data_IF_446139748750
#
_entry.id   IF_446139748750
#
_cell.length_a   1.000
_cell.length_b   1.000
_cell.length_c   1.000
_cell.angle_alpha   90.00
_cell.angle_beta   90.00
_cell.angle_gamma   90.00
#
_symmetry.space_group_name_H-M   'P 1'
#
loop_
_entity.id
_entity.type
_entity.pdbx_description
1 polymer ?
#
# COMPACT_ATOMS: atom_id res chain seq x y z
N UNK A 1 3.18 48.67 12.66
CA UNK A 1 2.67 48.15 14.58
C UNK A 1 1.56 47.10 14.20
N UNK A 2 0.46 47.14 13.46
CA UNK A 2 -0.36 46.33 13.63
C UNK A 2 0.09 44.75 12.82
N UNK A 3 0.25 44.50 11.91
CA UNK A 3 1.25 43.82 11.70
C UNK A 3 1.83 42.72 12.13
N UNK A 4 2.42 43.32 13.29
CA UNK A 4 3.56 42.38 14.36
C UNK A 4 2.26 41.52 15.53
N UNK A 5 1.67 42.20 15.87
CA UNK A 5 0.37 41.90 16.52
C UNK A 5 -0.29 40.69 16.21
N UNK A 6 -0.52 41.16 15.08
CA UNK A 6 -1.01 39.68 14.21
C UNK A 6 -0.28 38.10 14.29
N UNK A 7 0.52 38.77 13.96
CA UNK A 7 1.61 37.73 13.84
C UNK A 7 1.82 36.94 15.11
N UNK A 8 2.04 37.21 16.32
CA UNK A 8 2.08 36.97 17.66
C UNK A 8 0.74 36.43 18.02
N UNK A 9 -0.40 36.70 17.70
CA UNK A 9 -2.16 36.38 18.15
C UNK A 9 -1.86 34.86 17.27
N UNK A 10 -1.30 34.51 16.07
CA UNK A 10 -1.59 33.37 15.17
C UNK A 10 -0.62 32.10 16.29
N UNK A 11 1.01 32.83 15.91
CA UNK A 11 1.69 32.05 16.98
C UNK A 11 1.53 31.20 18.07
N UNK A 12 0.80 31.96 18.81
CA UNK A 12 0.25 31.72 20.69
C UNK A 12 -1.12 30.70 20.39
N UNK A 13 -1.89 31.27 19.36
CA UNK A 13 -3.11 29.85 19.02
C UNK A 13 -2.39 28.53 18.36
N UNK A 14 -1.38 28.66 17.60
CA UNK A 14 -1.30 27.70 17.02
C UNK A 14 -0.17 26.52 18.31
N UNK A 15 0.59 27.10 19.20
CA UNK A 15 1.17 26.59 19.99
C UNK A 15 0.36 25.62 21.28
N UNK A 16 -1.07 26.62 21.69
CA UNK A 16 -1.89 25.90 22.46
C UNK A 16 -2.79 24.64 21.62
N UNK A 17 -3.18 24.70 20.32
CA UNK A 17 -3.45 24.05 19.76
C UNK A 17 -2.54 22.35 19.79
N UNK A 18 -1.58 22.33 19.43
CA UNK A 18 -0.38 21.91 19.48
C UNK A 18 -0.28 21.38 20.66
N UNK A 19 -0.06 22.01 22.22
CA UNK A 19 -0.33 21.47 22.84
C UNK A 19 -1.86 20.66 23.51
N UNK A 20 -2.78 21.38 23.45
CA UNK A 20 -3.95 20.28 23.54
C UNK A 20 -4.13 19.40 22.74
N UNK A 21 -3.57 18.82 21.49
CA UNK A 21 -3.94 17.92 20.72
C UNK A 21 -2.95 16.79 21.89
N UNK A 22 -1.32 17.20 21.91
CA UNK A 22 -0.80 16.45 22.27
C UNK A 22 -1.16 15.90 24.12
N UNK A 23 -1.84 16.52 24.73
CA UNK A 23 -2.33 16.23 26.00
C UNK A 23 -3.80 14.93 25.78
N UNK A 24 -4.24 15.35 24.58
CA UNK A 24 -5.57 14.44 23.77
C UNK A 24 -5.09 13.02 23.49
N UNK A 25 -4.03 12.91 22.73
CA UNK A 25 -3.57 11.80 22.12
C UNK A 25 -2.24 11.35 23.21
N UNK A 26 -1.68 11.64 24.19
CA UNK A 26 -2.00 11.20 25.82
C UNK A 26 -2.75 10.81 26.39
N UNK A 27 -3.80 11.05 26.33
CA UNK A 27 -5.25 10.85 26.92
C UNK A 27 -5.40 9.58 26.67
N UNK A 28 -5.38 9.33 24.98
CA UNK A 28 -6.05 8.37 24.64
C UNK A 28 -5.19 7.17 24.70
N UNK A 29 -3.76 7.54 24.43
CA UNK A 29 -2.87 6.68 24.59
C UNK A 29 -2.73 5.59 26.17
N UNK A 30 -2.86 5.95 27.04
CA UNK A 30 -2.99 5.42 28.32
C UNK A 30 -4.33 5.02 28.00
N UNK A 31 -5.31 5.68 28.10
CA UNK A 31 -6.91 4.56 28.00
C UNK A 31 -6.21 3.90 26.91
N UNK A 32 -5.90 3.38 26.08
CA UNK A 32 -5.76 2.07 25.03
C UNK A 32 -4.43 1.32 25.82
N UNK A 33 -3.81 1.79 26.59
CA UNK A 33 -2.57 1.36 27.36
C UNK A 33 -3.58 0.02 28.44
N UNK A 34 -4.33 0.51 28.74
CA UNK A 34 -5.17 -0.63 29.96
C UNK A 34 -5.94 -1.49 29.71
N UNK A 35 -6.23 -1.66 28.10
CA UNK A 35 -6.57 -2.67 27.19
C UNK A 35 -6.13 -4.14 27.83
N UNK A 36 -6.94 -5.17 28.17
CA UNK A 36 -5.92 -6.59 28.06
C UNK A 36 -5.50 -6.92 26.32
N UNK A 37 -4.46 -6.62 26.00
CA UNK A 37 -3.56 -7.52 25.03
C UNK A 37 -2.96 -8.19 25.10
N UNK A 38 -2.50 -9.20 24.71
CA UNK A 38 -1.79 -10.27 24.93
C UNK A 38 -0.24 -9.88 24.89
N UNK A 39 0.80 -10.18 25.42
CA UNK A 39 2.27 -9.42 25.71
C UNK A 39 2.77 -9.47 24.38
N UNK A 40 2.45 -10.41 23.32
CA UNK A 40 3.18 -9.97 21.79
C UNK A 40 2.60 -8.77 20.85
N UNK A 41 1.49 -8.61 21.22
CA UNK A 41 0.31 -7.37 20.55
C UNK A 41 0.94 -5.58 21.25
N UNK A 42 1.11 -6.14 22.52
CA UNK A 42 1.83 -4.71 23.47
C UNK A 42 2.82 -4.25 23.09
N UNK A 43 3.65 -5.13 22.78
CA UNK A 43 5.13 -5.17 22.69
C UNK A 43 5.17 -4.42 21.20
N UNK A 44 4.43 -5.15 20.29
CA UNK A 44 3.86 -4.69 18.67
C UNK A 44 3.43 -3.40 18.97
N UNK A 45 2.62 -2.87 19.83
CA UNK A 45 2.21 -1.62 19.81
C UNK A 45 2.77 -0.59 20.23
N UNK A 46 3.90 -1.21 21.34
CA UNK A 46 4.95 -0.13 21.42
C UNK A 46 5.85 0.39 20.80
N UNK A 47 6.54 -0.72 20.11
CA UNK A 47 7.58 -0.69 18.86
C UNK A 47 6.97 0.30 17.89
N UNK A 48 5.38 0.40 17.45
CA UNK A 48 5.43 0.87 16.41
C UNK A 48 5.17 2.33 16.94
N UNK A 49 4.31 2.81 18.40
CA UNK A 49 4.49 4.21 19.16
C UNK A 49 5.91 4.86 19.30
N UNK A 50 6.84 3.80 19.31
CA UNK A 50 8.49 3.94 19.56
C UNK A 50 8.92 4.64 18.02
N UNK A 51 8.40 3.76 16.63
CA UNK A 51 8.96 4.56 15.54
C UNK A 51 8.14 5.41 15.30
N UNK A 52 6.76 5.40 15.44
CA UNK A 52 6.05 6.61 15.41
C UNK A 52 6.69 8.08 15.34
N UNK A 53 7.00 8.03 16.88
CA UNK A 53 7.48 9.19 17.48
C UNK A 53 9.05 9.45 16.98
N UNK A 54 9.44 8.91 16.29
CA UNK A 54 10.68 9.05 16.06
C UNK A 54 10.33 9.87 14.40
N UNK A 55 9.36 9.50 13.72
CA UNK A 55 9.12 10.25 12.51
C UNK A 55 8.38 11.83 12.59
N UNK A 56 7.61 12.07 13.93
CA UNK A 56 7.07 13.12 13.68
C UNK A 56 8.20 14.55 14.49
N UNK A 57 9.30 13.90 14.70
CA UNK A 57 10.42 14.54 15.05
C UNK A 57 10.79 15.91 13.93
N UNK A 58 10.19 15.28 12.63
CA UNK A 58 11.66 16.30 11.66
C UNK A 58 11.44 16.87 10.39
N UNK A 59 9.76 17.14 10.32
CA UNK A 59 8.76 17.80 9.48
C UNK A 59 8.66 19.17 9.71
N UNK A 60 9.35 20.37 9.82
CA UNK A 60 8.81 21.88 9.95
C UNK A 60 10.02 22.25 8.55
N UNK A 61 9.52 22.20 7.49
CA UNK A 61 9.91 23.41 6.77
C UNK A 61 9.12 23.78 6.12
N UNK A 62 8.83 25.18 6.33
CA UNK A 62 7.75 25.99 5.39
C UNK A 62 8.33 25.85 3.84
N UNK A 63 7.61 25.22 3.06
CA UNK A 63 7.89 25.93 1.84
C UNK A 63 6.95 27.01 1.46
N UNK A 64 7.51 27.98 0.23
CA UNK A 64 6.72 28.83 -0.23
C UNK A 64 6.27 28.14 -1.61
N UNK A 65 5.02 28.64 -1.84
CA UNK A 65 3.93 27.98 -2.42
C UNK A 65 4.91 28.88 -3.52
N UNK A 66 6.07 29.64 -4.42
CA UNK A 66 6.57 30.05 -5.23
C UNK A 66 7.54 29.43 -6.11
N UNK A 67 7.85 27.81 -5.04
CA UNK A 67 9.37 27.30 -5.79
C UNK A 67 8.59 26.19 -6.73
N UNK A 68 6.97 25.87 -6.48
CA UNK A 68 6.50 24.49 -7.47
C UNK A 68 6.41 24.85 -8.66
N UNK A 69 6.59 25.76 -9.10
CA UNK A 69 6.33 25.70 -10.83
C UNK A 69 7.61 25.81 -11.44
N UNK A 70 8.92 25.95 -10.82
CA UNK A 70 10.27 25.38 -11.10
C UNK A 70 11.17 24.19 -10.46
N UNK A 71 10.37 23.67 -9.61
CA UNK A 71 11.27 22.10 -9.31
C UNK A 71 11.24 21.36 -10.19
N UNK A 72 12.47 20.91 -10.55
CA UNK A 72 12.89 19.65 -11.70
C UNK A 72 12.61 18.92 -10.45
N UNK A 73 12.03 17.40 -10.97
CA UNK A 73 11.63 16.04 -9.71
C UNK A 73 12.85 16.43 -9.09
N UNK A 74 12.39 16.64 -8.10
CA UNK A 74 13.46 16.28 -6.53
C UNK A 74 14.01 14.61 -7.09
N UNK A 75 15.27 14.79 -7.26
CA UNK A 75 16.35 13.91 -7.48
C UNK A 75 15.90 12.45 -6.29
N UNK A 76 15.21 11.58 -6.75
CA UNK A 76 14.53 10.72 -5.57
C UNK A 76 15.26 9.95 -5.05
N UNK A 77 15.72 10.14 -3.45
CA UNK A 77 16.98 9.84 -2.53
C UNK A 77 17.11 8.18 -2.79
N UNK A 78 17.88 7.69 -3.93
CA UNK A 78 18.25 6.40 -3.95
C UNK A 78 19.43 6.06 -3.52
N UNK A 79 20.09 5.21 -2.47
CA UNK A 79 21.13 5.09 -1.55
C UNK A 79 21.72 3.62 -2.28
N UNK A 80 20.47 3.35 -3.04
CA UNK A 80 20.67 1.46 -3.34
C UNK A 80 20.60 1.32 -4.82
N UNK A 81 21.00 2.66 -5.20
CA UNK A 81 21.07 2.32 -7.37
C UNK A 81 21.62 1.23 -7.45
N UNK A 82 22.43 0.85 -7.33
CA UNK A 82 23.68 0.01 -7.75
C UNK A 82 22.68 -1.70 -7.58
N UNK A 83 22.33 -1.70 -6.74
CA UNK A 83 21.44 -2.96 -6.22
C UNK A 83 19.87 -3.16 -6.71
N UNK A 84 19.53 -1.89 -6.50
CA UNK A 84 18.02 -1.88 -7.18
C UNK A 84 18.37 -1.99 -8.79
N UNK A 85 19.35 -1.77 -9.86
CA UNK A 85 19.15 -1.51 -11.28
C UNK A 85 19.56 -3.66 -11.16
N UNK A 86 20.66 -3.91 -10.57
CA UNK A 86 20.30 -5.16 -10.75
C UNK A 86 19.67 -5.97 -10.61
N UNK A 87 18.45 -5.98 -9.17
CA UNK A 87 17.77 -6.49 -8.91
C UNK A 87 16.73 -6.24 -10.40
N UNK A 88 16.21 -5.23 -10.80
CA UNK A 88 15.35 -5.07 -11.88
C UNK A 88 15.87 -5.66 -13.19
N UNK A 89 17.24 -5.65 -13.30
CA UNK A 89 17.49 -6.78 -14.30
C UNK A 89 17.14 -8.05 -13.99
N UNK A 90 17.55 -8.72 -12.84
CA UNK A 90 17.39 -9.93 -12.64
C UNK A 90 15.82 -10.25 -12.56
N UNK A 91 15.12 -9.40 -12.32
CA UNK A 91 13.15 -9.52 -12.37
C UNK A 91 12.75 -9.54 -13.83
N UNK A 92 13.17 -8.51 -14.65
CA UNK A 92 13.23 -8.64 -15.88
C UNK A 92 13.49 -9.53 -16.62
N UNK A 93 14.94 -10.62 -16.64
CA UNK A 93 15.20 -11.69 -16.92
C UNK A 93 14.30 -12.83 -16.65
N UNK A 94 14.18 -12.86 -15.24
CA UNK A 94 13.03 -14.15 -14.85
C UNK A 94 11.54 -13.74 -15.22
N UNK A 95 11.06 -12.47 -15.56
CA UNK A 95 9.85 -12.44 -16.20
C UNK A 95 10.09 -12.96 -17.57
N UNK A 96 10.51 -12.63 -18.46
CA UNK A 96 10.99 -12.49 -19.60
C UNK A 96 11.14 -13.84 -20.07
N UNK A 97 12.03 -15.10 -18.88
CA UNK A 97 12.63 -16.42 -19.19
C UNK A 97 12.14 -17.44 -18.84
N UNK A 98 11.15 -17.18 -17.77
CA UNK A 98 10.32 -18.08 -16.55
C UNK A 98 9.20 -17.77 -16.32
N UNK A 99 8.59 -16.88 -16.03
CA UNK A 99 7.36 -16.39 -15.67
C UNK A 99 6.35 -16.18 -16.77
N UNK A 100 6.47 -15.42 -17.99
CA UNK A 100 5.78 -15.20 -18.75
C UNK A 100 5.66 -16.67 -19.70
N UNK A 101 6.55 -17.08 -20.02
CA UNK A 101 6.55 -18.43 -20.52
C UNK A 101 5.53 -19.46 -19.45
N UNK A 102 5.26 -19.51 -18.77
CA UNK A 102 4.62 -20.21 -17.57
C UNK A 102 3.18 -19.56 -17.69
N UNK A 103 2.89 -18.34 -17.37
CA UNK A 103 1.45 -17.69 -17.96
C UNK A 103 0.98 -17.95 -19.18
N UNK A 104 1.73 -18.02 -20.61
CA UNK A 104 1.40 -18.02 -21.86
C UNK A 104 1.03 -19.58 -21.66
N UNK A 105 1.31 -20.60 -21.34
CA UNK A 105 0.74 -21.68 -21.21
C UNK A 105 0.27 -22.09 -19.90
N UNK A 106 -0.26 -21.75 -19.06
CA UNK A 106 -1.44 -21.10 -18.38
C UNK A 106 -2.61 -20.98 -19.04
N UNK A 107 -2.71 -20.00 -19.65
CA UNK A 107 -3.13 -19.05 -20.52
C UNK A 107 -3.93 -20.18 -21.71
N UNK A 108 -3.08 -20.74 -22.02
CA UNK A 108 -3.38 -21.99 -23.23
C UNK A 108 -4.51 -22.88 -22.88
N UNK A 109 -4.11 -23.36 -21.18
CA UNK A 109 -4.92 -24.39 -20.85
C UNK A 109 -6.09 -24.06 -20.08
N UNK A 110 -6.22 -22.92 -19.50
CA UNK A 110 -7.11 -22.26 -18.79
C UNK A 110 -7.67 -21.53 -19.28
N UNK A 111 -9.20 -21.66 -19.60
CA UNK A 111 -9.92 -20.40 -20.36
C UNK A 111 -10.14 -19.47 -19.51
N UNK A 112 -10.19 -17.88 -20.32
CA UNK A 112 -9.94 -16.65 -19.40
C UNK A 112 -11.41 -16.62 -18.04
N UNK A 113 -12.40 -16.81 -18.48
CA UNK A 113 -13.49 -17.17 -17.51
C UNK A 113 -12.94 -17.75 -16.13
N UNK A 114 -12.29 -18.81 -16.39
CA UNK A 114 -12.39 -19.57 -15.07
C UNK A 114 -10.96 -18.84 -14.07
N UNK A 115 -9.73 -18.23 -14.78
CA UNK A 115 -9.10 -17.01 -14.65
C UNK A 115 -8.94 -16.12 -13.94
N UNK A 116 -10.48 -15.48 -14.52
CA UNK A 116 -11.25 -14.09 -13.81
C UNK A 116 -11.98 -15.13 -12.93
N UNK A 117 -12.11 -15.95 -12.89
CA UNK A 117 -13.18 -16.31 -11.68
C UNK A 117 -11.97 -16.55 -10.49
N UNK A 118 -11.06 -17.73 -10.61
CA UNK A 118 -10.36 -17.26 -9.86
C UNK A 118 -9.78 -15.99 -8.78
N UNK A 119 -9.32 -14.90 -10.27
CA UNK A 119 -8.85 -13.35 -9.73
C UNK A 119 -9.84 -13.25 -8.71
N UNK A 120 -11.25 -12.82 -9.24
CA UNK A 120 -12.44 -11.91 -8.19
C UNK A 120 -12.68 -12.87 -6.81
N UNK A 121 -12.37 -14.27 -6.50
CA UNK A 121 -12.13 -15.08 -5.47
C UNK A 121 -11.18 -14.66 -4.70
N UNK A 122 -9.91 -14.72 -4.74
CA UNK A 122 -8.90 -14.10 -3.91
C UNK A 122 -8.65 -12.74 -4.00
N UNK A 123 -9.09 -12.00 -4.82
CA UNK A 123 -9.84 -10.03 -4.75
C UNK A 123 -11.12 -10.17 -3.48
N UNK A 124 -11.92 -10.69 -3.98
CA UNK A 124 -13.07 -10.92 -2.83
C UNK A 124 -12.54 -11.30 -1.19
N UNK A 125 -11.41 -12.71 -1.21
CA UNK A 125 -10.77 -12.87 -0.21
C UNK A 125 -10.31 -12.14 0.80
N UNK A 126 -9.57 -10.80 0.00
CA UNK A 126 -8.50 -9.84 0.36
C UNK A 126 -9.61 -8.53 0.84
N UNK A 127 -10.38 -9.22 1.30
CA UNK A 127 -11.56 -7.72 1.70
C UNK A 127 -11.05 -7.53 3.13
N UNK A 128 -10.23 -8.22 4.13
CA UNK A 128 -9.96 -8.12 5.10
C UNK A 128 -8.51 -6.81 5.41
N UNK A 129 -8.11 -7.16 4.49
CA UNK A 129 -7.17 -5.48 3.89
C UNK A 129 -7.75 -4.45 3.86
N UNK A 130 -8.51 -4.79 2.82
CA UNK A 130 -8.97 -3.59 2.37
C UNK A 130 -9.79 -2.72 3.33
N UNK A 131 -10.38 -3.55 4.08
CA UNK A 131 -11.69 -3.28 4.90
C UNK A 131 -11.03 -2.02 6.14
N UNK A 132 -10.08 -2.91 6.54
CA UNK A 132 -9.23 -2.64 7.59
C UNK A 132 -8.17 -1.25 7.36
N UNK A 133 -7.39 -1.50 6.39
CA UNK A 133 -6.88 0.22 6.02
C UNK A 133 -7.61 0.88 5.67
N UNK A 134 -9.05 1.03 4.67
CA UNK A 134 -9.96 2.52 4.88
C UNK A 134 -10.37 2.84 6.25
N UNK A 135 -10.43 2.01 7.08
CA UNK A 135 -10.53 2.11 8.44
C UNK A 135 -9.87 3.15 9.24
N UNK A 136 -8.44 2.76 9.00
CA UNK A 136 -7.29 3.16 9.76
C UNK A 136 -7.06 4.27 8.76
N UNK A 137 -7.19 4.45 7.75
CA UNK A 137 -7.26 6.15 6.72
C UNK A 137 -8.72 6.80 7.46
N UNK A 138 -9.53 6.03 7.92
CA UNK A 138 -10.93 7.20 8.25
C UNK A 138 -11.71 7.50 7.21
N UNK A 139 -11.81 6.86 5.89
CA UNK A 139 -12.38 6.43 4.72
C UNK A 139 -13.73 5.42 5.28
N UNK A 140 -14.61 6.03 6.10
CA UNK A 140 -15.88 4.64 6.45
C UNK A 140 -16.39 4.49 5.36
N UNK A 141 -17.06 5.58 4.54
CA UNK A 141 -17.50 5.22 3.53
C UNK A 141 -17.30 4.16 2.63
N UNK A 142 -16.03 4.34 2.52
CA UNK A 142 -15.24 3.75 1.64
C UNK A 142 -15.22 2.08 2.21
N UNK A 143 -14.80 1.84 3.53
CA UNK A 143 -15.09 0.53 4.45
C UNK A 143 -16.42 0.12 4.39
N UNK A 144 -17.23 1.00 4.50
CA UNK A 144 -18.80 0.00 3.95
C UNK A 144 -19.04 -0.49 2.70
N UNK A 145 -18.53 0.48 1.73
CA UNK A 145 -18.69 -0.23 0.45
C UNK A 145 -18.08 -1.23 0.06
N UNK A 146 -16.75 -1.57 0.53
CA UNK A 146 -15.87 -2.75 0.71
C UNK A 146 -16.60 -3.68 1.10
N UNK A 147 -17.23 -3.52 2.42
CA UNK A 147 -18.08 -4.50 3.05
C UNK A 147 -19.38 -5.01 2.37
N UNK A 148 -20.17 -4.04 1.35
CA UNK A 148 -21.40 -4.12 1.06
C UNK A 148 -20.97 -5.27 -0.36
N UNK A 149 -19.54 -4.57 -1.20
CA UNK A 149 -18.86 -5.26 -2.22
C UNK A 149 -18.42 -7.00 -1.56
N UNK A 150 -18.01 -7.01 -0.56
CA UNK A 150 -17.40 -8.30 0.13
C UNK A 150 -19.39 -9.54 -0.11
N UNK A 151 -19.61 -8.77 0.20
CA UNK A 151 -21.45 -9.33 0.59
C UNK A 151 -22.02 -9.84 -0.58
N UNK A 152 -21.96 -9.15 -1.15
CA UNK A 152 -22.43 -9.07 -2.68
C UNK A 152 -21.70 -10.33 -3.44
N UNK A 153 -20.41 -9.80 -4.06
CA UNK A 153 -19.63 -11.07 -4.31
C UNK A 153 -19.53 -12.64 -3.20
N UNK A 154 -19.92 -12.62 -2.50
CA UNK A 154 -20.33 -13.62 -1.63
C UNK A 154 -21.33 -14.35 -1.90
N UNK A 155 -22.57 -13.59 -1.45
CA UNK A 155 -24.12 -14.25 -1.74
C UNK A 155 -24.43 -14.37 -3.40
N UNK A 156 -24.21 -12.87 -3.90
CA UNK A 156 -24.72 -12.75 -5.80
C UNK A 156 -23.67 -14.07 -6.57
N UNK A 157 -22.11 -13.73 -5.77
CA UNK A 157 -21.43 -13.97 -6.55
C UNK A 157 -20.96 -15.30 -6.48
N UNK A 158 -21.42 -15.92 -5.89
CA UNK A 158 -21.47 -17.47 -5.61
C UNK A 158 -19.80 -17.73 -5.14
N UNK A 159 -19.89 -17.18 -3.74
CA UNK A 159 -18.32 -17.13 -3.01
C UNK A 159 -17.52 -16.06 -3.71
N UNK A 160 -17.59 -15.39 -4.15
CA UNK A 160 -17.07 -14.03 -4.76
C UNK A 160 -16.14 -14.71 -6.15
N UNK A 161 -16.48 -15.77 -6.90
CA UNK A 161 -16.25 -16.56 -7.94
C UNK A 161 -16.59 -15.25 -9.14
N UNK A 162 -17.83 -14.70 -8.90
CA UNK A 162 -18.35 -13.49 -10.12
C UNK A 162 -17.91 -12.57 -8.94
N UNK A 163 -17.80 -11.55 -9.95
CA UNK A 163 -18.22 -9.87 -9.33
C UNK A 163 -19.63 -9.09 -9.25
N UNK A 164 -19.83 -9.66 -8.34
CA UNK A 164 -22.25 -9.77 -7.65
C UNK A 164 -21.84 -8.01 -7.26
N UNK A 165 -20.71 -7.66 -6.89
CA UNK A 165 -20.92 -5.60 -6.72
C UNK A 165 -21.08 -5.11 -7.41
N UNK A 166 -20.77 -5.49 -9.06
CA UNK A 166 -21.02 -4.92 -10.18
C UNK A 166 -22.07 -4.35 -10.54
N UNK A 167 -23.31 -5.60 -9.93
CA UNK A 167 -24.62 -5.45 -10.08
C UNK A 167 -25.08 -3.99 -8.91
N UNK A 168 -24.49 -3.80 -8.51
CA UNK A 168 -24.68 -2.59 -7.63
C UNK A 168 -24.04 -1.51 -7.85
N UNK A 169 -23.07 -1.27 -8.78
CA UNK A 169 -22.42 -0.20 -8.99
C UNK A 169 -21.19 0.35 -8.03
N UNK A 170 -21.55 -0.42 -6.59
CA UNK A 170 -20.44 -0.74 -5.83
C UNK A 170 -18.79 -0.35 -6.42
N UNK A 171 -17.89 0.46 -5.88
CA UNK A 171 -16.79 0.89 -6.61
C UNK A 171 -16.09 -0.12 -5.36
N UNK A 172 -14.70 -0.06 -5.85
CA UNK A 172 -13.52 -0.71 -5.02
C UNK A 172 -12.57 0.40 -4.88
N UNK A 173 -11.97 -0.01 -3.46
CA UNK A 173 -11.36 0.85 -3.00
C UNK A 173 -10.02 -0.11 -2.18
N UNK A 174 -9.35 0.14 -3.39
CA UNK A 174 -8.21 -0.55 -2.95
C UNK A 174 -6.90 0.22 -1.76
N UNK A 175 -6.56 -0.26 -0.67
CA UNK A 175 -6.05 0.48 0.19
C UNK A 175 -5.47 -0.83 1.20
N UNK A 176 -3.72 -0.31 1.26
CA UNK A 176 -3.00 -1.39 1.87
C UNK A 176 -2.30 -0.43 3.03
N UNK A 177 -1.64 -1.17 3.53
CA UNK A 177 -1.03 -0.85 4.83
C UNK A 177 0.20 0.32 4.31
N UNK A 178 0.89 0.07 3.75
CA UNK A 178 2.13 1.20 3.21
C UNK A 178 1.06 2.37 2.54
N UNK A 179 -0.01 2.50 2.05
CA UNK A 179 -1.27 3.71 2.12
C UNK A 179 -1.73 4.28 3.56
N UNK A 180 -1.93 3.60 4.25
CA UNK A 180 -2.34 4.06 5.44
C UNK A 180 -1.37 4.44 6.35
N UNK A 181 0.25 4.10 6.32
CA UNK A 181 1.15 4.72 7.02
C UNK A 181 1.32 6.01 6.02
N UNK A 182 1.20 6.01 4.96
CA UNK A 182 1.47 7.28 3.63
C UNK A 182 0.64 8.31 4.66
N UNK A 183 -0.77 7.85 3.93
CA UNK A 183 -2.01 8.97 5.08
C UNK A 183 -1.54 9.40 6.52
N UNK A 184 -0.81 8.83 7.51
CA UNK A 184 -0.61 8.90 8.79
C UNK A 184 0.91 9.98 8.72
N UNK A 185 1.39 10.55 7.08
CA UNK A 185 2.28 11.05 7.11
C UNK A 185 3.97 10.40 7.01
N UNK A 186 3.77 9.06 7.15
CA UNK A 186 4.93 8.40 7.49
C UNK A 186 5.67 8.72 5.74
N UNK A 187 6.82 8.61 5.74
CA UNK A 187 7.87 8.94 3.93
C UNK A 187 7.99 7.69 3.32
N UNK A 188 7.53 7.70 2.08
CA UNK A 188 8.51 6.28 1.52
C UNK A 188 9.74 5.77 1.37
N UNK A 189 10.91 6.99 1.89
CA UNK A 189 12.58 6.41 2.68
C UNK A 189 12.74 5.91 1.23
N UNK A 190 13.71 5.67 1.45
CA UNK A 190 14.87 4.77 0.19
C UNK A 190 13.86 4.03 -0.96
N UNK A 191 14.07 4.17 -1.97
CA UNK A 191 13.89 3.18 -2.98
C UNK A 191 14.30 1.61 -2.75
N UNK A 192 13.32 0.32 -3.02
CA UNK A 192 13.93 -0.62 -3.25
C UNK A 192 13.45 -1.52 -3.41
N UNK A 193 14.36 -2.60 -4.80
CA UNK A 193 14.12 -3.37 -6.06
C UNK A 193 13.91 -4.34 -5.11
N UNK A 194 12.39 -5.72 -4.95
CA UNK A 194 12.68 -6.76 -4.16
C UNK A 194 12.60 -7.93 -5.74
N UNK A 195 13.62 -8.86 -5.11
CA UNK A 195 13.27 -9.83 -6.00
C UNK A 195 12.06 -10.46 -6.52
N UNK A 196 11.61 -10.69 -7.76
CA UNK A 196 9.99 -11.22 -7.86
C UNK A 196 8.82 -10.02 -7.86
N UNK A 197 9.48 -9.60 -6.52
CA UNK A 197 7.57 -8.54 -6.37
C UNK A 197 8.04 -7.15 -6.83
N UNK A 198 9.67 -6.86 -7.35
CA UNK A 198 9.44 -5.45 -8.17
C UNK A 198 9.29 -4.15 -7.29
N UNK A 199 9.70 -3.35 -8.00
CA UNK A 199 9.62 -1.70 -7.13
C UNK A 199 9.02 -1.68 -6.36
N UNK A 200 9.49 -0.90 -5.09
CA UNK A 200 9.02 -0.85 -3.45
C UNK A 200 9.83 0.05 -2.90
N UNK A 201 9.41 0.57 -2.09
CA UNK A 201 10.45 1.90 -0.74
C UNK A 201 10.15 1.48 0.63
N UNK A 202 10.63 1.64 1.38
CA UNK A 202 10.86 1.32 2.47
C UNK A 202 9.50 1.47 3.33
N UNK A 203 9.26 2.08 3.10
CA UNK A 203 7.89 2.40 3.97
C UNK A 203 6.54 1.43 3.39
N UNK A 204 6.38 1.29 2.54
CA UNK A 204 5.65 0.15 1.32
C UNK A 204 5.83 -1.62 1.91
N UNK A 205 7.40 -1.65 2.37
CA UNK A 205 8.27 -3.13 2.65
C UNK A 205 7.57 -2.96 4.39
N UNK A 206 7.69 -1.99 4.79
CA UNK A 206 6.97 -2.44 6.11
C UNK A 206 5.63 -2.76 6.35
N UNK A 207 4.82 -2.15 5.41
CA UNK A 207 3.57 -2.50 5.02
C UNK A 207 3.38 -3.56 4.40
N UNK A 208 4.13 -4.23 4.19
CA UNK A 208 3.58 -6.00 3.83
C UNK A 208 3.40 -6.77 5.03
N UNK A 209 4.20 -6.13 5.98
CA UNK A 209 4.07 -7.14 7.49
C UNK A 209 2.87 -6.47 7.78
N UNK A 210 2.10 -5.25 7.87
CA UNK A 210 0.83 -5.20 8.46
C UNK A 210 -0.05 -6.32 7.77
N UNK A 211 -0.24 -6.19 6.40
CA UNK A 211 -0.74 -6.68 5.12
C UNK A 211 -0.84 -7.91 5.31
N UNK A 212 0.16 -8.88 5.72
CA UNK A 212 0.33 -10.09 6.12
C UNK A 212 -0.73 -10.48 7.27
N UNK A 213 -0.78 -9.54 8.01
CA UNK A 213 -1.79 -9.94 9.16
C UNK A 213 -3.06 -9.86 8.87
N UNK A 214 -3.24 -9.16 7.91
CA UNK A 214 -4.96 -9.13 7.64
C UNK A 214 -5.19 -9.95 6.39
N UNK A 215 -4.15 -10.46 5.61
CA UNK A 215 -4.59 -11.75 4.61
C UNK A 215 -4.95 -13.09 5.06
N UNK A 216 -5.64 -12.78 4.98
CA UNK A 216 -6.25 -14.69 5.17
C UNK A 216 -5.71 -15.93 4.78
N UNK A 217 -5.19 -15.83 3.15
CA UNK A 217 -4.10 -16.78 3.26
C UNK A 217 -2.66 -16.97 3.93
N UNK A 218 -2.81 -15.94 4.69
CA UNK A 218 -1.13 -16.14 5.33
C UNK A 218 -1.56 -17.34 6.69
N UNK A 219 -2.54 -17.31 7.13
CA UNK A 219 -3.31 -18.42 8.01
C UNK A 219 -3.49 -19.92 7.52
N UNK A 220 -3.11 -20.10 6.24
CA UNK A 220 -3.01 -21.61 5.53
C UNK A 220 -1.76 -22.21 6.26
N UNK A 221 -1.74 -23.73 6.77
CA UNK A 221 -1.05 -24.12 6.98
C UNK A 221 -1.07 -25.67 6.14
N UNK A 222 0.03 -26.14 6.00
CA UNK A 222 1.42 -25.39 5.91
C UNK A 222 2.02 -24.13 5.27
N UNK A 223 2.84 -23.38 5.69
CA UNK A 223 3.41 -22.28 5.30
C UNK A 223 3.53 -22.65 3.52
N UNK A 224 3.95 -23.46 3.15
CA UNK A 224 4.29 -23.72 1.72
C UNK A 224 3.19 -23.97 0.96
N UNK A 225 1.66 -24.26 1.59
CA UNK A 225 0.58 -24.24 1.13
C UNK A 225 0.24 -22.73 1.13
N UNK A 226 0.54 -22.17 1.78
CA UNK A 226 0.44 -20.55 1.97
C UNK A 226 0.87 -19.63 1.00
N UNK A 227 1.98 -19.90 0.54
CA UNK A 227 3.03 -19.72 -0.17
C UNK A 227 2.85 -19.65 -1.82
N UNK A 228 1.81 -21.23 -1.74
CA UNK A 228 1.70 -21.31 -2.99
C UNK A 228 0.13 -20.92 -3.83
N UNK A 229 -0.03 -20.46 -2.57
CA UNK A 229 -1.70 -19.86 -2.84
C UNK A 229 -1.04 -18.22 -3.36
N UNK A 230 -0.54 -17.51 -2.49
CA UNK A 230 -0.28 -16.48 -3.24
C UNK A 230 1.13 -16.24 -4.17
N UNK A 231 1.60 -17.10 -4.82
CA UNK A 231 2.32 -17.76 -5.71
C UNK A 231 1.07 -17.79 -6.91
N UNK A 232 0.24 -18.49 -6.90
CA UNK A 232 -1.10 -18.34 -7.46
C UNK A 232 -1.58 -17.45 -8.06
N UNK A 233 -2.13 -17.08 -7.11
CA UNK A 233 -2.69 -15.78 -6.93
C UNK A 233 -2.30 -14.48 -7.93
N UNK A 234 -0.61 -14.12 -7.58
CA UNK A 234 0.07 -13.32 -8.73
C UNK A 234 -0.23 -13.87 -9.79
N UNK A 235 0.55 -14.89 -10.26
CA UNK A 235 0.64 -15.61 -11.40
C UNK A 235 -0.70 -15.46 -12.11
N UNK A 236 -1.80 -15.67 -11.76
CA UNK A 236 -3.06 -16.05 -12.48
C UNK A 236 -3.74 -14.18 -12.26
N UNK A 237 -3.66 -13.13 -11.73
CA UNK A 237 -3.44 -11.99 -12.23
C UNK A 237 -2.59 -11.14 -13.27
N UNK A 238 -1.52 -11.50 -12.89
CA UNK A 238 -0.47 -11.47 -14.08
C UNK A 238 -1.04 -12.06 -15.66
N UNK A 239 -1.47 -13.35 -15.73
CA UNK A 239 -2.42 -14.02 -16.61
C UNK A 239 -3.39 -12.93 -17.33
N UNK A 240 -4.33 -12.47 -16.71
CA UNK A 240 -5.33 -11.50 -16.84
C UNK A 240 -4.68 -10.70 -17.83
N UNK A 241 -3.63 -9.75 -18.02
CA UNK A 241 -2.90 -8.92 -18.50
C UNK A 241 -1.69 -9.38 -18.91
N UNK A 242 -1.47 -10.56 -19.77
CA UNK A 242 0.53 -11.35 -20.31
C UNK A 242 0.56 -9.65 -20.45
N UNK A 243 0.47 -8.82 -21.21
CA UNK A 243 1.06 -7.84 -21.82
C UNK A 243 1.38 -6.58 -21.56
N UNK A 244 0.87 -6.30 -20.00
CA UNK A 244 0.91 -4.89 -19.77
C UNK A 244 2.29 -4.69 -19.16
N UNK A 245 3.78 -5.93 -19.67
CA UNK A 245 5.24 -5.91 -18.46
C UNK A 245 5.69 -5.30 -19.66
N UNK A 246 5.10 -5.84 -21.09
CA UNK A 246 6.02 -5.62 -22.22
C UNK A 246 5.67 -4.55 -22.82
N UNK A 247 4.84 -3.84 -22.57
CA UNK A 247 4.08 -2.38 -23.28
C UNK A 247 4.75 -1.69 -22.12
N UNK A 248 5.11 -1.61 -20.61
CA UNK A 248 5.79 -0.75 -19.96
C UNK A 248 7.08 -0.98 -20.41
N UNK A 249 7.80 -2.05 -20.63
CA UNK A 249 9.38 -1.81 -20.98
C UNK A 249 9.33 -1.21 -22.70
N UNK A 250 8.87 -1.15 -23.54
CA UNK A 250 8.67 -0.64 -25.02
C UNK A 250 8.84 0.68 -24.35
N UNK A 251 8.54 1.21 -23.63
CA UNK A 251 8.18 2.47 -23.40
C UNK A 251 9.39 3.37 -22.66
N UNK A 252 9.79 2.48 -21.90
CA UNK A 252 10.89 2.92 -21.26
C UNK A 252 12.37 2.75 -21.45
N UNK A 253 13.38 3.79 -21.66
CA UNK A 253 14.78 4.06 -22.18
C UNK A 253 15.30 3.37 -21.38
N UNK A 254 15.22 3.69 -19.94
CA UNK A 254 16.31 2.82 -18.88
C UNK A 254 15.50 2.51 -17.91
N UNK A 255 15.02 0.94 -17.73
CA UNK A 255 14.06 0.20 -16.77
C UNK A 255 13.71 0.08 -16.19
N UNK A 256 15.06 0.99 -15.12
CA UNK A 256 14.98 1.14 -13.64
C UNK A 256 14.56 2.41 -13.26
N UNK A 257 14.96 3.17 -13.83
CA UNK A 257 14.21 5.24 -13.40
C UNK A 257 12.92 4.99 -13.38
N UNK A 258 12.69 4.54 -15.13
CA UNK A 258 10.94 4.46 -15.40
C UNK A 258 10.09 3.24 -14.25
N UNK A 259 10.37 2.39 -13.88
CA UNK A 259 9.92 1.67 -13.14
C UNK A 259 9.64 1.90 -11.36
N UNK A 260 10.83 2.88 -11.19
CA UNK A 260 11.18 3.27 -10.20
C UNK A 260 9.94 4.74 -9.67
N UNK A 261 10.34 5.45 -10.99
CA UNK A 261 9.43 7.02 -10.91
C UNK A 261 7.91 6.50 -10.96
N UNK A 262 7.85 5.61 -12.01
CA UNK A 262 6.13 5.18 -12.14
C UNK A 262 5.62 4.63 -10.84
N UNK A 263 6.69 3.80 -10.08
CA UNK A 263 6.13 3.05 -8.82
C UNK A 263 5.92 4.54 -7.66
N UNK A 264 6.34 4.96 -7.71
CA UNK A 264 6.46 6.70 -6.65
C UNK A 264 5.14 7.51 -6.84
N UNK A 265 4.86 7.94 -8.26
CA UNK A 265 4.27 8.41 -8.85
C UNK A 265 2.78 7.74 -8.28
N UNK A 266 2.32 6.84 -8.38
CA UNK A 266 1.05 6.36 -8.27
C UNK A 266 0.98 5.76 -6.87
N UNK A 267 2.41 5.21 -5.72
CA UNK A 267 2.01 5.48 -4.09
C UNK A 267 1.62 6.92 -4.22
N UNK A 268 2.03 7.73 -4.20
CA UNK A 268 1.70 9.30 -3.96
C UNK A 268 0.43 9.89 -4.42
N UNK A 269 -0.07 9.38 -5.75
CA UNK A 269 -1.50 9.58 -6.10
C UNK A 269 -2.44 8.66 -5.17
N UNK A 270 -2.12 7.45 -4.89
CA UNK A 270 -3.17 6.57 -4.15
C UNK A 270 -3.06 7.33 -2.64
N UNK A 271 -2.27 7.42 -1.79
CA UNK A 271 -1.78 7.88 -0.58
C UNK A 271 -2.65 9.48 -0.26
N UNK A 272 -2.91 10.04 -1.53
CA UNK A 272 -3.86 11.27 -1.24
C UNK A 272 -5.21 11.18 -2.15
N UNK A 273 -5.79 10.25 -2.58
CA UNK A 273 -7.23 9.19 -2.96
C UNK A 273 -7.81 9.64 -1.45
#
# INVERSE_FOLDING_TARGET
MKNNLNKLRNTGHFEIYKFKSYIEIKSQVTAFADLKFGDSMRKFLLSFLLVFSCVFAEQTQEKSEFDDEFTQPSEIFDPLSGYNRMMTGFNDFMYVNAIYPAIKGYNYIVPEAARTAAGNFFDNLLYPVRFVNNLLQFKFSEAGEETLRFLANTIIGFGGLTDGAKYYNLQRHDEDFGQTLGYWGVGSGFHVVLPFIGPSNLRDIVGLVGDYYLDPISYVKPVLDSFALKTFRQGNLLSLHPDAYDNLKKDAIDLYPFLRDAYEQRRNHLIKE
#
